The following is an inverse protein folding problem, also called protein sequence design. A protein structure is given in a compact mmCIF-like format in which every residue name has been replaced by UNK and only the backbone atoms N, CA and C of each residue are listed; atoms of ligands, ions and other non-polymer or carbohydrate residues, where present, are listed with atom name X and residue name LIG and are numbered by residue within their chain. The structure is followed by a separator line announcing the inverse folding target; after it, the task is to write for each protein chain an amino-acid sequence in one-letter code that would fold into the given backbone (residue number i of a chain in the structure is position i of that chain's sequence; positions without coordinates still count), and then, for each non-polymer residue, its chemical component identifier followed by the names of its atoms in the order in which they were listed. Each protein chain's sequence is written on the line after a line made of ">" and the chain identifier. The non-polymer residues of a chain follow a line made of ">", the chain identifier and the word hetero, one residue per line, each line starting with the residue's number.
data_IF_788617110122
#
_entry.id   IF_788617110122
#
_cell.length_a   1.000
_cell.length_b   1.000
_cell.length_c   1.000
_cell.angle_alpha   90.00
_cell.angle_beta   90.00
_cell.angle_gamma   90.00
#
_symmetry.space_group_name_H-M   'P 1'
#
loop_
_entity.id
_entity.type
_entity.pdbx_description
1 polymer ?
#
# COMPACT_ATOMS: atom_id res chain seq x y z
N UNK A 1 -2.23 -0.09 5.48
CA UNK A 1 -2.25 1.87 5.75
C UNK A 1 -3.81 2.31 5.75
N UNK A 2 -3.68 3.09 6.63
CA UNK A 2 -5.13 4.05 6.25
C UNK A 2 -5.04 4.99 5.30
N UNK A 3 -6.07 4.60 4.60
CA UNK A 3 -6.62 5.64 3.14
C UNK A 3 -8.09 6.31 3.47
N UNK A 4 -8.49 7.35 3.13
CA UNK A 4 -9.81 7.94 2.86
C UNK A 4 -10.41 8.04 2.09
N UNK A 5 -11.69 7.34 1.89
CA UNK A 5 -12.70 6.97 0.96
C UNK A 5 -13.47 8.44 0.41
N UNK A 6 -13.56 8.96 -0.28
CA UNK A 6 -13.58 10.52 -0.80
C UNK A 6 -15.38 10.34 -0.47
N UNK A 7 -15.62 9.61 -1.38
CA UNK A 7 -17.17 9.00 -1.52
C UNK A 7 -17.86 8.93 -0.08
N UNK A 8 -16.89 8.41 0.96
CA UNK A 8 -17.56 8.37 2.22
C UNK A 8 -18.09 9.21 3.28
N UNK A 9 -16.64 9.76 3.33
CA UNK A 9 -16.30 10.84 3.86
C UNK A 9 -16.79 12.24 3.43
N UNK A 10 -17.44 12.34 5.07
CA UNK A 10 -18.31 13.54 5.04
C UNK A 10 -17.99 15.17 5.46
N UNK A 11 -16.52 15.14 5.59
CA UNK A 11 -15.48 16.29 6.38
C UNK A 11 -15.72 16.13 8.06
N UNK A 12 -16.81 15.36 9.13
CA UNK A 12 -16.72 15.68 9.96
C UNK A 12 -15.77 16.11 10.84
N UNK A 13 -14.43 15.48 10.86
CA UNK A 13 -12.89 16.12 11.47
C UNK A 13 -12.65 15.19 12.60
N UNK A 14 -13.48 14.38 12.84
CA UNK A 14 -13.49 13.56 14.05
C UNK A 14 -11.90 12.55 14.04
N UNK A 15 -11.65 12.34 13.00
CA UNK A 15 -10.13 11.70 12.83
C UNK A 15 -9.22 12.41 13.07
N UNK A 16 -8.94 14.09 12.54
CA UNK A 16 -8.21 15.00 12.87
C UNK A 16 -8.02 15.13 14.34
N UNK A 17 -9.06 15.49 14.90
CA UNK A 17 -9.13 15.62 16.79
C UNK A 17 -8.49 14.14 17.43
N UNK A 18 -9.05 13.30 17.24
CA UNK A 18 -8.28 12.40 17.86
C UNK A 18 -6.82 11.75 17.19
N UNK A 19 -5.96 12.12 16.22
CA UNK A 19 -4.81 11.91 15.88
C UNK A 19 -4.07 12.28 17.05
N UNK A 20 -3.50 11.20 17.61
CA UNK A 20 -2.12 11.21 18.77
C UNK A 20 -0.89 12.57 18.38
N UNK A 21 -0.63 12.17 17.13
CA UNK A 21 0.76 12.58 16.29
C UNK A 21 0.33 13.63 15.36
N UNK A 22 -1.16 14.10 15.35
CA UNK A 22 -1.73 15.32 14.75
C UNK A 22 -0.80 14.93 13.42
N UNK A 23 -1.18 14.03 12.37
CA UNK A 23 -1.18 13.88 10.90
C UNK A 23 -1.98 13.82 10.00
N UNK A 24 -3.37 14.47 10.50
CA UNK A 24 -4.59 14.24 9.43
C UNK A 24 -4.92 15.87 9.50
N UNK A 25 -5.19 16.12 8.28
CA UNK A 25 -5.78 17.58 8.07
C UNK A 25 -7.10 17.39 7.19
N UNK A 26 -8.06 18.52 7.34
CA UNK A 26 -8.87 18.50 6.04
C UNK A 26 -8.49 19.29 4.95
N UNK A 27 -8.83 18.85 3.59
CA UNK A 27 -8.24 19.18 2.61
C UNK A 27 -9.79 19.14 1.46
N UNK A 28 -10.22 20.23 0.91
CA UNK A 28 -11.28 20.47 0.25
C UNK A 28 -12.19 19.53 0.86
N UNK A 29 -12.74 19.94 2.17
CA UNK A 29 -14.13 19.08 2.67
C UNK A 29 -13.47 17.74 3.23
N UNK A 30 -12.47 17.02 2.63
CA UNK A 30 -12.49 15.77 3.10
C UNK A 30 -11.13 15.35 3.58
N UNK A 31 -11.01 14.99 4.73
CA UNK A 31 -9.91 14.34 5.32
C UNK A 31 -8.54 13.64 4.36
N UNK A 32 -7.26 13.88 4.80
CA UNK A 32 -6.09 13.30 4.52
C UNK A 32 -5.24 13.20 5.40
N UNK A 33 -4.27 11.91 5.01
CA UNK A 33 -3.56 11.43 5.88
C UNK A 33 -2.05 11.58 5.14
N UNK A 34 -1.33 12.35 6.06
CA UNK A 34 0.36 11.99 5.75
C UNK A 34 0.85 11.01 7.02
N UNK A 35 1.26 10.05 5.72
CA UNK A 35 1.76 8.80 6.20
C UNK A 35 3.33 8.37 6.58
N UNK A 36 4.12 9.78 6.17
CA UNK A 36 5.24 10.13 6.71
C UNK A 36 5.16 10.07 8.11
N UNK A 37 4.35 10.65 9.08
CA UNK A 37 4.01 10.65 10.39
C UNK A 37 3.15 10.13 11.29
N UNK A 38 2.93 8.81 10.12
CA UNK A 38 1.38 8.06 10.96
C UNK A 38 2.04 6.80 11.60
N UNK A 39 1.92 7.13 13.00
CA UNK A 39 2.24 5.51 13.83
C UNK A 39 1.33 4.61 13.70
N UNK A 40 0.60 4.78 13.19
CA UNK A 40 -0.28 3.19 12.34
C UNK A 40 -0.59 2.33 13.49
N UNK A 41 -1.57 3.46 14.46
CA UNK A 41 -1.98 3.08 15.96
C UNK A 41 -3.18 2.76 15.32
N UNK A 42 -3.96 2.81 14.59
CA UNK A 42 -5.29 2.64 13.77
C UNK A 42 -6.82 3.30 14.83
N UNK A 43 -6.67 4.50 15.62
CA UNK A 43 -7.45 5.34 16.25
C UNK A 43 -8.45 5.83 15.13
N UNK A 44 -7.67 6.47 14.16
CA UNK A 44 -8.59 6.81 13.16
C UNK A 44 -9.93 5.88 12.09
N UNK A 45 -9.41 4.79 12.56
CA UNK A 45 -10.12 3.76 12.18
C UNK A 45 -11.69 3.56 12.62
N UNK A 46 -11.10 3.57 14.21
CA UNK A 46 -12.28 2.97 14.79
C UNK A 46 -13.42 4.44 15.20
N UNK A 47 -12.58 5.42 15.26
CA UNK A 47 -13.33 7.09 15.61
C UNK A 47 -13.90 7.21 14.34
N UNK A 48 -14.23 6.77 13.27
CA UNK A 48 -14.72 7.78 11.81
C UNK A 48 -16.17 7.13 11.95
N UNK A 49 -17.28 7.96 12.15
CA UNK A 49 -18.37 7.63 11.87
C UNK A 49 -19.22 7.25 10.57
N UNK A 50 -18.61 7.31 9.13
CA UNK A 50 -18.48 7.21 8.36
C UNK A 50 -17.85 5.98 7.75
N UNK A 51 -17.04 4.96 8.55
CA UNK A 51 -16.44 4.29 8.05
C UNK A 51 -14.89 4.46 7.10
N UNK A 52 -14.72 5.94 6.67
CA UNK A 52 -14.34 6.34 5.69
C UNK A 52 -12.52 5.96 5.72
N UNK A 53 -12.30 5.46 6.42
CA UNK A 53 -11.04 5.36 6.69
C UNK A 53 -10.50 3.80 6.64
N UNK A 54 -10.69 3.55 5.10
CA UNK A 54 -10.04 2.76 4.67
C UNK A 54 -8.57 1.78 4.88
N UNK A 55 -8.74 0.28 4.76
CA UNK A 55 -7.58 -0.40 4.99
C UNK A 55 -6.67 -0.16 3.32
N UNK A 56 -5.51 -0.71 3.09
CA UNK A 56 -5.00 -0.53 2.28
C UNK A 56 -4.67 -1.97 1.42
N UNK A 57 -5.24 -2.92 2.77
CA UNK A 57 -5.34 -4.62 1.98
C UNK A 57 -6.86 -4.55 0.94
N UNK A 58 -7.34 -3.33 0.80
CA UNK A 58 -8.20 -3.41 0.33
C UNK A 58 -8.31 -3.19 -1.24
N UNK A 59 -7.31 -2.53 -1.58
CA UNK A 59 -6.65 -2.24 -2.68
C UNK A 59 -5.82 -3.31 -3.34
N UNK A 60 -5.55 -4.49 -2.00
CA UNK A 60 -4.98 -5.69 -3.40
C UNK A 60 -5.24 -6.57 -4.00
N UNK A 61 -6.41 -6.33 -4.58
CA UNK A 61 -7.11 -6.82 -5.58
C UNK A 61 -6.39 -5.81 -7.31
N UNK A 62 -6.74 -4.76 -6.33
CA UNK A 62 -6.64 -3.90 -8.13
C UNK A 62 -5.13 -3.79 -8.14
N UNK A 63 -3.91 -3.89 -7.04
CA UNK A 63 -3.01 -3.70 -7.21
C UNK A 63 -1.91 -4.79 -7.96
N UNK A 64 -2.55 -6.13 -7.64
CA UNK A 64 -2.58 -7.32 -8.38
C UNK A 64 -2.92 -6.79 -10.14
N UNK A 65 -3.70 -6.62 -9.98
CA UNK A 65 -4.22 -6.59 -11.62
C UNK A 65 -2.95 -5.32 -12.31
N UNK A 66 -3.00 -4.43 -11.65
CA UNK A 66 -2.18 -3.29 -12.01
C UNK A 66 -0.43 -3.88 -12.63
N UNK A 67 -0.43 -4.76 -11.80
CA UNK A 67 1.18 -5.29 -12.00
C UNK A 67 1.29 -6.48 -13.04
N UNK A 68 0.29 -7.05 -13.14
CA UNK A 68 -0.41 -8.02 -14.35
C UNK A 68 -0.28 -6.63 -15.27
N UNK A 69 -0.91 -6.09 -15.65
CA UNK A 69 -1.04 -5.46 -16.78
C UNK A 69 0.28 -3.84 -17.07
N UNK A 70 1.03 -3.70 -16.37
CA UNK A 70 1.92 -3.20 -16.20
C UNK A 70 3.30 -3.88 -16.83
N UNK A 71 3.32 -5.35 -16.14
CA UNK A 71 4.44 -6.62 -16.77
C UNK A 71 3.84 -7.20 -18.10
N UNK A 72 2.27 -6.81 -18.64
CA UNK A 72 2.36 -7.48 -19.72
C UNK A 72 2.58 -5.95 -21.30
N UNK A 73 2.53 -4.73 -20.61
CA UNK A 73 2.51 -3.80 -21.58
C UNK A 73 4.48 -3.91 -21.95
N UNK A 74 4.88 -4.03 -20.68
CA UNK A 74 6.50 -4.56 -20.75
C UNK A 74 6.85 -5.04 -21.60
N UNK A 75 6.23 -6.51 -21.45
CA UNK A 75 6.49 -7.41 -22.64
C UNK A 75 6.37 -7.21 -23.89
N UNK A 76 5.43 -6.59 -24.26
CA UNK A 76 5.22 -6.31 -25.47
C UNK A 76 6.00 -5.14 -26.18
N UNK A 77 6.42 -4.00 -25.17
CA UNK A 77 7.33 -3.15 -25.63
C UNK A 77 8.72 -3.84 -25.89
N UNK A 78 9.14 -5.31 -25.03
CA UNK A 78 10.29 -5.46 -25.15
C UNK A 78 10.70 -6.33 -26.65
N UNK A 79 9.42 -6.93 -27.13
CA UNK A 79 9.12 -7.68 -28.23
C UNK A 79 8.86 -6.99 -29.74
N UNK A 80 8.35 -5.67 -29.63
CA UNK A 80 8.22 -4.59 -30.48
C UNK A 80 9.41 -4.10 -30.57
N UNK A 81 10.12 -3.63 -29.39
CA UNK A 81 11.48 -3.13 -29.75
C UNK A 81 12.83 -3.83 -30.06
N UNK A 82 12.68 -5.40 -29.63
CA UNK A 82 13.71 -6.08 -30.62
C UNK A 82 13.48 -7.09 -31.24
N UNK A 83 12.10 -6.98 -31.71
CA UNK A 83 11.49 -7.98 -32.97
C UNK A 83 11.66 -9.28 -32.44
N UNK A 84 11.59 -9.63 -31.53
CA UNK A 84 12.06 -11.23 -31.12
C UNK A 84 11.16 -11.92 -30.05
N UNK A 85 10.39 -12.64 -29.68
CA UNK A 85 9.24 -13.27 -28.73
C UNK A 85 10.20 -13.44 -27.53
N UNK A 86 11.32 -14.12 -27.61
CA UNK A 86 12.41 -14.39 -26.44
C UNK A 86 12.53 -13.38 -25.81
N UNK A 87 12.31 -11.52 -26.18
CA UNK A 87 13.14 -11.29 -25.08
C UNK A 87 11.52 -10.49 -24.47
N UNK A 88 10.33 -10.66 -24.68
CA UNK A 88 9.00 -10.72 -23.92
C UNK A 88 9.36 -11.81 -22.54
N UNK A 89 9.86 -13.06 -22.77
CA UNK A 89 9.88 -13.78 -21.73
C UNK A 89 11.12 -13.47 -21.04
N UNK A 90 11.95 -13.26 -21.32
CA UNK A 90 12.96 -12.97 -20.61
C UNK A 90 12.74 -11.47 -19.31
N UNK A 91 11.57 -10.68 -20.52
CA UNK A 91 11.47 -9.55 -19.67
C UNK A 91 10.43 -9.96 -18.31
N UNK A 92 9.76 -11.05 -18.85
CA UNK A 92 8.60 -11.47 -17.63
C UNK A 92 9.51 -12.06 -16.52
N UNK A 93 10.28 -12.96 -16.72
CA UNK A 93 11.72 -13.68 -15.91
C UNK A 93 12.02 -12.11 -14.86
N UNK A 94 11.99 -11.29 -15.57
CA UNK A 94 13.01 -10.37 -14.88
C UNK A 94 12.05 -9.50 -13.29
N UNK A 95 10.60 -9.82 -14.29
CA UNK A 95 9.48 -9.12 -13.18
C UNK A 95 9.55 -10.21 -12.15
N UNK A 96 9.18 -11.44 -12.78
CA UNK A 96 9.03 -12.44 -11.62
C UNK A 96 9.76 -12.64 -10.88
N UNK A 97 11.40 -12.53 -10.89
CA UNK A 97 12.32 -12.16 -10.07
C UNK A 97 12.33 -10.96 -9.30
N UNK A 98 11.81 -9.54 -9.63
CA UNK A 98 11.54 -8.36 -8.80
C UNK A 98 10.53 -8.99 -7.87
N UNK A 99 9.45 -9.41 -8.12
CA UNK A 99 8.62 -9.54 -6.92
C UNK A 99 8.50 -10.79 -5.91
N UNK A 100 9.39 -11.77 -6.34
CA UNK A 100 9.87 -12.84 -5.82
C UNK A 100 11.22 -12.30 -4.46
N UNK A 101 12.30 -11.22 -5.57
CA UNK A 101 12.93 -10.64 -4.24
C UNK A 101 12.49 -9.18 -3.04
N UNK A 102 11.12 -8.73 -3.61
CA UNK A 102 10.77 -8.01 -2.34
C UNK A 102 9.49 -9.13 -1.90
N UNK A 103 8.86 -10.15 -1.68
CA UNK A 103 8.73 -11.17 -1.62
C UNK A 103 9.76 -11.45 -0.11
N UNK A 104 10.45 -11.95 -0.97
CA UNK A 104 11.63 -12.12 0.08
C UNK A 104 11.83 -11.31 1.43
N UNK A 105 12.12 -9.57 0.86
CA UNK A 105 12.61 -8.59 1.58
C UNK A 105 11.71 -8.55 3.18
N UNK A 106 9.96 -8.72 2.60
CA UNK A 106 9.00 -8.81 3.49
C UNK A 106 8.64 -9.74 4.30
N UNK A 107 9.31 -10.80 3.72
CA UNK A 107 9.30 -12.63 4.55
C UNK A 107 10.43 -11.70 5.64
N UNK A 108 11.38 -11.91 5.01
CA UNK A 108 12.49 -11.97 6.02
C UNK A 108 12.61 -10.40 7.04
N UNK A 109 12.06 -9.09 6.56
CA UNK A 109 11.92 -8.30 7.74
C UNK A 109 10.77 -8.64 8.68
N UNK A 110 9.66 -9.26 8.44
CA UNK A 110 8.67 -9.82 9.36
C UNK A 110 9.08 -10.63 10.36
N UNK A 111 10.29 -11.41 9.63
CA UNK A 111 11.05 -12.73 11.02
C UNK A 111 11.38 -11.64 11.98
N UNK A 112 12.58 -10.45 11.76
CA UNK A 112 12.94 -9.52 12.38
C UNK A 112 12.63 -8.87 12.96
N UNK A 113 11.02 -8.28 12.84
CA UNK A 113 10.43 -7.90 13.66
C UNK A 113 9.61 -8.89 14.78
N UNK A 114 9.15 -9.99 14.18
CA UNK A 114 8.51 -10.66 15.25
C UNK A 114 9.61 -11.44 16.48
N UNK A 115 10.91 -11.37 16.26
CA UNK A 115 12.40 -11.15 17.06
C UNK A 115 11.88 -10.50 17.70
N UNK A 116 11.82 -8.80 17.47
CA UNK A 116 11.76 -7.75 18.71
C UNK A 116 10.68 -7.97 19.52
N UNK A 117 9.76 -8.93 19.53
CA UNK A 117 8.39 -9.05 19.86
C UNK A 117 8.66 -9.92 21.18
N UNK A 118 9.58 -10.97 20.93
CA UNK A 118 9.94 -11.25 22.39
C UNK A 118 11.08 -10.74 22.49
N UNK A 119 11.23 -9.54 22.92
CA UNK A 119 12.33 -8.98 22.82
C UNK A 119 11.92 -7.78 24.06
N UNK A 120 10.97 -7.29 23.85
CA UNK A 120 10.11 -6.45 24.89
C UNK A 120 8.89 -6.60 25.51
N UNK A 121 8.99 -7.85 25.74
CA UNK A 121 8.29 -8.22 26.93
C UNK A 121 8.69 -8.06 28.68
N UNK A 122 8.81 -6.73 29.03
CA UNK A 122 9.33 -6.77 29.65
C UNK A 122 7.61 -6.40 30.56
#
# INVERSE_FOLDING_TARGET
>A
MPWIDDTRCDGCGTCVEECPVGVIEMQEEVARIHMDGCIRCALCHDVCPQEAVMHDSDKVPARIQDNVAKTKKNIEACIKHFGKKEEGDKCLQRMIKHFTREKNIAEKTIEKLEELKNSQSI
#
